data_IF_676532900084
#
_entry.id   IF_676532900084
#
_cell.length_a   1.000
_cell.length_b   1.000
_cell.length_c   1.000
_cell.angle_alpha   90.00
_cell.angle_beta   90.00
_cell.angle_gamma   90.00
#
_symmetry.space_group_name_H-M   'P 1'
#
loop_
_entity.id
_entity.type
_entity.pdbx_description
1 polymer ?
#
# COMPACT_ATOMS: atom_id res chain seq x y z
N UNK A 1 6.02 18.49 80.21
CA UNK A 1 5.33 18.69 79.56
C UNK A 1 5.38 19.17 78.50
N UNK A 2 5.80 18.08 78.04
CA UNK A 2 6.28 18.14 75.83
C UNK A 2 5.42 17.47 75.21
N UNK A 3 4.86 18.82 74.42
CA UNK A 3 4.04 18.95 73.19
C UNK A 3 4.43 17.99 72.23
N UNK A 4 4.04 17.22 71.99
CA UNK A 4 4.75 16.64 70.49
C UNK A 4 3.75 16.93 69.35
N UNK A 5 4.42 17.47 68.55
CA UNK A 5 3.70 17.84 67.38
C UNK A 5 3.41 16.81 66.45
N UNK A 6 2.76 16.57 65.73
CA UNK A 6 2.51 15.09 64.31
C UNK A 6 2.78 16.20 63.18
N UNK A 7 3.44 15.94 62.63
CA UNK A 7 3.61 16.42 61.45
C UNK A 7 2.69 15.50 60.15
N UNK A 8 1.84 16.12 60.06
CA UNK A 8 1.14 15.27 58.35
C UNK A 8 1.54 15.14 57.13
N UNK A 9 2.83 14.21 56.95
CA UNK A 9 3.24 14.57 55.60
C UNK A 9 2.34 13.87 54.48
N UNK A 10 1.65 14.62 53.82
CA UNK A 10 0.59 14.61 52.70
C UNK A 10 1.45 13.96 51.61
N UNK A 11 1.71 12.94 51.24
CA UNK A 11 1.93 12.44 50.08
C UNK A 11 1.25 12.80 49.13
N UNK A 12 1.26 13.47 48.24
CA UNK A 12 0.73 13.61 46.76
C UNK A 12 1.11 12.28 46.18
N UNK A 13 0.56 11.93 45.94
CA UNK A 13 0.48 10.46 44.93
C UNK A 13 0.21 11.16 43.04
N UNK A 14 1.45 12.14 42.19
CA UNK A 14 1.19 11.94 40.86
C UNK A 14 1.13 10.64 40.14
N UNK A 15 -0.17 10.39 39.81
CA UNK A 15 -0.68 9.42 39.05
C UNK A 15 -0.50 10.34 37.39
N UNK A 16 1.19 9.95 37.44
CA UNK A 16 1.67 10.00 35.87
C UNK A 16 1.07 9.08 34.68
N UNK A 17 0.11 9.57 33.88
CA UNK A 17 -1.23 8.92 32.78
C UNK A 17 0.00 8.85 31.98
N UNK A 18 0.86 7.73 32.22
CA UNK A 18 1.89 7.43 31.07
C UNK A 18 0.89 7.26 29.95
N UNK A 19 0.40 7.78 28.91
CA UNK A 19 -0.18 7.41 27.62
C UNK A 19 0.15 6.40 27.54
N UNK A 20 -0.25 5.33 26.86
CA UNK A 20 -0.04 4.00 26.47
C UNK A 20 0.94 4.12 24.72
N UNK A 21 2.07 4.35 24.72
CA UNK A 21 2.87 3.96 24.12
C UNK A 21 2.58 2.21 23.74
N UNK A 22 1.80 2.15 22.44
CA UNK A 22 1.39 0.62 22.67
C UNK A 22 2.51 -0.24 22.10
N UNK A 23 2.96 -0.71 23.17
CA UNK A 23 4.54 -1.85 23.31
C UNK A 23 3.48 -3.07 22.35
N UNK A 24 4.02 -3.57 20.79
CA UNK A 24 4.77 -4.28 20.45
C UNK A 24 3.59 -5.61 20.60
N UNK A 25 3.02 -5.42 19.39
CA UNK A 25 1.97 -6.81 18.77
C UNK A 25 3.56 -6.69 17.55
N UNK A 26 4.18 -7.94 17.88
CA UNK A 26 5.27 -7.76 17.14
C UNK A 26 5.24 -8.48 15.81
N UNK A 27 5.57 -7.33 14.92
CA UNK A 27 5.26 -7.54 13.21
C UNK A 27 4.58 -6.53 12.64
N UNK A 28 3.95 -6.23 12.84
CA UNK A 28 3.29 -4.40 11.72
C UNK A 28 3.79 -3.42 12.30
N UNK A 29 4.79 -2.68 12.08
CA UNK A 29 5.27 -1.95 12.40
C UNK A 29 4.34 -0.93 11.40
N UNK A 30 3.57 0.32 12.54
CA UNK A 30 2.99 1.31 11.85
C UNK A 30 3.71 2.04 11.35
N UNK A 31 4.15 2.22 10.22
CA UNK A 31 4.96 3.23 9.22
C UNK A 31 4.54 5.14 9.52
N UNK A 32 4.80 5.86 9.54
CA UNK A 32 4.86 7.11 9.53
C UNK A 32 4.02 7.47 7.95
N UNK A 33 3.27 8.29 8.75
CA UNK A 33 2.18 8.89 7.52
C UNK A 33 2.32 9.95 7.49
N UNK A 34 2.59 10.87 6.04
CA UNK A 34 2.85 11.89 5.25
C UNK A 34 1.26 12.53 4.38
N UNK A 35 1.19 13.32 4.58
CA UNK A 35 -0.09 14.09 4.21
C UNK A 35 0.08 14.04 2.41
N UNK A 36 -0.62 13.90 1.86
CA UNK A 36 -0.48 13.93 0.34
C UNK A 36 -1.71 15.20 0.30
N UNK A 37 -1.46 16.33 -0.58
CA UNK A 37 -2.42 16.85 -0.63
C UNK A 37 -3.04 17.12 -2.45
N UNK A 38 -4.34 17.24 -2.05
CA UNK A 38 -5.13 16.97 -3.50
C UNK A 38 -4.67 18.23 -4.29
N UNK A 39 -3.14 17.94 -4.70
CA UNK A 39 -2.51 18.82 -5.95
C UNK A 39 -1.37 17.60 -6.83
N UNK A 40 -0.91 18.34 -7.58
CA UNK A 40 -0.32 17.40 -8.89
C UNK A 40 0.90 16.79 -7.28
N UNK A 41 1.72 15.61 -7.55
CA UNK A 41 2.40 15.22 -6.62
C UNK A 41 3.58 13.76 -7.09
N UNK A 42 4.41 14.17 -7.14
CA UNK A 42 5.70 12.94 -7.84
C UNK A 42 5.35 11.50 -6.54
N UNK A 43 5.81 10.56 -7.32
CA UNK A 43 5.13 9.45 -6.36
C UNK A 43 6.30 8.34 -6.65
N UNK A 44 6.55 7.09 -5.81
CA UNK A 44 7.77 6.54 -5.54
C UNK A 44 9.29 6.93 -6.34
N UNK A 45 9.87 6.12 -6.98
CA UNK A 45 11.15 6.94 -7.80
C UNK A 45 11.06 8.41 -8.34
N UNK A 46 9.78 9.33 -7.92
CA UNK A 46 9.92 10.45 -9.00
C UNK A 46 9.32 10.12 -10.39
N UNK A 47 9.06 9.40 -11.12
CA UNK A 47 9.11 8.85 -12.44
C UNK A 47 7.94 8.96 -13.07
N UNK A 48 7.16 9.14 -11.83
CA UNK A 48 5.33 9.61 -12.06
C UNK A 48 4.60 10.86 -11.11
N UNK A 49 4.26 11.03 -11.90
CA UNK A 49 3.25 12.15 -11.45
C UNK A 49 1.49 12.09 -11.62
N UNK A 50 1.30 12.14 -10.38
CA UNK A 50 -0.01 12.04 -10.02
C UNK A 50 -1.39 13.56 -9.39
N UNK A 51 -1.93 13.41 -9.58
CA UNK A 51 -3.01 14.35 -9.10
C UNK A 51 -4.45 13.83 -8.36
N UNK A 52 -3.90 13.41 -7.03
CA UNK A 52 -5.49 12.99 -6.13
C UNK A 52 -6.77 14.00 -5.93
N UNK A 53 -7.56 13.83 -5.97
CA UNK A 53 -8.86 14.69 -6.31
C UNK A 53 -9.10 15.39 -4.76
N UNK A 54 -8.52 14.23 -3.98
CA UNK A 54 -9.16 14.81 -2.36
C UNK A 54 -7.03 14.41 -1.43
N UNK A 55 -7.16 14.53 -0.24
CA UNK A 55 -6.23 14.10 0.51
C UNK A 55 -5.92 13.02 0.19
N UNK A 56 -4.64 12.21 1.05
CA UNK A 56 -4.65 10.77 1.25
C UNK A 56 -3.17 10.85 2.39
N UNK A 57 -2.98 9.88 3.03
CA UNK A 57 -2.01 9.49 3.99
C UNK A 57 -0.95 8.69 3.00
N UNK A 58 0.02 9.11 2.91
CA UNK A 58 1.48 8.24 2.48
C UNK A 58 2.01 7.86 3.70
N UNK A 59 1.87 6.49 3.43
CA UNK A 59 2.65 5.33 4.59
C UNK A 59 4.16 5.82 4.05
N UNK A 60 4.90 5.25 4.93
CA UNK A 60 6.48 5.34 4.94
C UNK A 60 6.58 3.86 5.52
N UNK A 61 7.18 2.66 4.96
CA UNK A 61 7.41 1.62 5.23
C UNK A 61 6.44 0.08 5.70
N UNK A 62 5.48 0.04 4.83
CA UNK A 62 5.06 -1.47 4.85
C UNK A 62 4.20 -1.52 3.40
N UNK A 63 3.77 -2.75 3.53
CA UNK A 63 3.37 -3.00 2.80
C UNK A 63 3.65 -4.07 1.09
N UNK A 64 4.25 -3.41 0.57
CA UNK A 64 4.89 -3.50 -0.91
C UNK A 64 7.20 -3.08 -0.42
N UNK A 65 7.52 -3.13 0.74
CA UNK A 65 7.95 -2.30 1.79
C UNK A 65 9.72 -2.37 0.79
N UNK A 66 10.07 -0.91 1.00
CA UNK A 66 11.39 -0.80 0.89
C UNK A 66 12.09 -0.71 -0.54
N UNK A 67 11.46 -0.73 -1.87
CA UNK A 67 12.20 -0.39 -2.90
C UNK A 67 11.41 0.87 -3.04
N UNK A 68 12.60 1.56 -4.06
CA UNK A 68 12.35 3.42 -4.15
C UNK A 68 11.25 3.24 -5.65
N UNK A 69 10.60 2.27 -5.89
CA UNK A 69 9.74 2.35 -7.47
C UNK A 69 8.66 2.02 -6.70
N UNK A 70 8.45 1.50 -5.67
CA UNK A 70 7.03 1.53 -4.85
C UNK A 70 6.64 2.45 -3.88
N UNK A 71 5.66 2.98 -3.73
CA UNK A 71 5.05 4.02 -2.84
C UNK A 71 3.57 3.55 -2.72
N UNK A 72 2.97 3.66 -1.24
CA UNK A 72 1.59 3.30 -0.75
C UNK A 72 1.23 4.78 -0.36
N UNK A 73 -0.58 4.65 -0.53
CA UNK A 73 -1.11 5.60 0.15
C UNK A 73 -2.11 5.09 0.65
N UNK A 74 -3.35 5.40 1.71
CA UNK A 74 -4.58 5.20 2.17
C UNK A 74 -5.26 6.42 3.00
N UNK A 75 -6.21 5.95 2.61
CA UNK A 75 -7.45 6.63 3.24
C UNK A 75 -7.92 6.91 4.82
N UNK A 76 -7.76 5.30 5.11
CA UNK A 76 -8.79 4.77 6.18
C UNK A 76 -7.41 3.93 7.25
N UNK A 77 -6.24 3.51 6.15
CA UNK A 77 -5.66 2.84 7.20
C UNK A 77 -5.08 1.64 6.17
N UNK A 78 -4.20 1.23 6.39
CA UNK A 78 -3.19 -0.09 5.53
C UNK A 78 -4.62 -1.23 5.48
N UNK A 79 -4.91 -1.51 6.65
CA UNK A 79 -5.81 -2.94 6.89
C UNK A 79 -6.98 -2.31 5.63
N UNK A 80 -7.56 -0.95 5.49
CA UNK A 80 -8.75 -0.98 5.19
C UNK A 80 -8.72 -0.33 3.39
N UNK A 81 -8.49 0.51 2.92
CA UNK A 81 -7.56 0.31 1.85
C UNK A 81 -6.30 1.13 1.66
N UNK A 82 -5.73 0.38 0.27
CA UNK A 82 -4.37 1.39 -0.28
C UNK A 82 -4.39 1.23 -1.54
N UNK A 83 -3.78 2.72 -2.16
CA UNK A 83 -3.24 2.28 -3.00
C UNK A 83 -1.94 2.63 -3.50
N UNK A 84 -1.21 1.39 -4.17
CA UNK A 84 0.02 1.30 -4.65
C UNK A 84 0.48 1.83 -5.96
N UNK A 85 1.71 2.39 -6.23
CA UNK A 85 2.23 2.72 -7.20
C UNK A 85 3.26 2.06 -7.33
N UNK A 86 3.29 1.69 -8.32
CA UNK A 86 5.08 0.92 -9.57
C UNK A 86 5.41 2.14 -10.60
N UNK A 87 6.38 2.48 -9.85
CA UNK A 87 6.70 3.70 -11.13
C UNK A 87 8.01 3.50 -11.80
N UNK A 88 8.20 2.42 -12.37
CA UNK A 88 8.89 2.20 -13.44
C UNK A 88 9.98 0.65 -13.57
N UNK A 89 9.20 -0.04 -12.74
CA UNK A 89 10.11 -1.62 -12.19
C UNK A 89 11.03 -2.41 -13.13
N UNK A 90 12.42 -2.29 -13.04
CA UNK A 90 13.01 -2.58 -14.13
C UNK A 90 12.66 -4.42 -14.27
N UNK A 91 13.20 -4.85 -15.28
CA UNK A 91 13.24 -6.52 -15.65
C UNK A 91 14.23 -6.75 -14.67
N UNK A 92 13.74 -7.91 -14.26
CA UNK A 92 14.52 -8.88 -13.46
C UNK A 92 14.47 -8.45 -11.73
N UNK A 93 13.50 -7.50 -11.40
CA UNK A 93 13.12 -6.83 -10.07
C UNK A 93 11.77 -7.31 -9.80
N UNK A 94 11.77 -7.37 -8.56
CA UNK A 94 10.73 -7.71 -7.52
C UNK A 94 10.05 -6.65 -6.73
N UNK A 95 8.17 -6.67 -6.92
CA UNK A 95 7.83 -5.56 -6.18
C UNK A 95 8.10 -5.48 -4.88
N UNK A 96 8.40 -6.59 -3.99
CA UNK A 96 8.86 -5.84 -2.73
C UNK A 96 10.43 -6.48 -2.82
N UNK A 97 10.94 -6.32 -1.73
CA UNK A 97 12.15 -6.61 -1.24
C UNK A 97 12.46 -8.34 -0.59
N UNK A 98 12.99 -9.13 -1.30
CA UNK A 98 13.57 -10.29 -0.65
C UNK A 98 14.49 -10.66 -0.70
N UNK A 99 15.17 -11.41 0.34
CA UNK A 99 16.30 -12.21 0.23
C UNK A 99 15.86 -13.63 -0.13
N UNK A 100 17.32 -14.34 -0.94
CA UNK A 100 17.31 -15.78 -1.50
C UNK A 100 17.31 -16.70 -0.33
N UNK A 101 17.01 -16.44 0.88
CA UNK A 101 16.94 -17.06 1.90
C UNK A 101 14.87 -17.37 2.42
N UNK A 102 14.17 -16.55 1.56
CA UNK A 102 13.12 -16.73 2.31
C UNK A 102 12.61 -18.03 1.56
N UNK A 103 11.72 -18.19 2.06
CA UNK A 103 11.17 -19.59 1.93
C UNK A 103 10.19 -19.87 0.72
N UNK A 104 9.38 -18.50 0.21
CA UNK A 104 8.48 -18.23 -0.66
C UNK A 104 9.39 -17.20 -1.36
N UNK A 105 9.18 -16.91 -2.26
CA UNK A 105 9.73 -16.57 -3.30
C UNK A 105 8.60 -15.61 -3.93
N UNK A 106 8.61 -14.09 -4.38
CA UNK A 106 7.61 -13.76 -5.24
C UNK A 106 8.59 -14.13 -6.79
N UNK A 107 7.62 -13.39 -7.72
CA UNK A 107 7.77 -13.93 -9.10
C UNK A 107 8.93 -12.26 -9.60
N UNK A 108 9.92 -12.57 -10.59
CA UNK A 108 10.30 -10.94 -10.85
C UNK A 108 9.77 -10.75 -12.18
N UNK A 109 9.51 -9.45 -11.92
CA UNK A 109 9.01 -8.64 -13.71
C UNK A 109 9.83 -9.07 -14.50
N UNK A 110 9.89 -9.46 -15.90
CA UNK A 110 10.32 -9.04 -16.91
C UNK A 110 9.68 -8.44 -18.11
N UNK A 111 10.39 -7.64 -18.78
CA UNK A 111 9.78 -6.60 -20.07
C UNK A 111 8.84 -7.07 -21.20
N UNK A 112 9.01 -8.36 -20.89
CA UNK A 112 8.28 -9.11 -22.16
C UNK A 112 7.39 -10.08 -21.48
N UNK A 113 6.61 -9.57 -20.17
CA UNK A 113 5.33 -9.86 -19.79
C UNK A 113 4.16 -9.45 -20.33
N UNK A 114 3.33 -10.33 -20.56
CA UNK A 114 1.81 -10.26 -21.28
C UNK A 114 1.26 -10.00 -19.93
N UNK A 115 -0.30 -9.44 -20.14
CA UNK A 115 -0.92 -8.50 -19.44
C UNK A 115 -1.46 -9.57 -17.96
N UNK A 116 -1.52 -11.00 -18.84
CA UNK A 116 -1.79 -12.68 -17.88
C UNK A 116 -1.00 -12.48 -16.77
N UNK A 117 0.51 -12.71 -17.78
CA UNK A 117 1.61 -12.38 -16.74
C UNK A 117 1.66 -11.69 -15.37
N UNK A 118 1.71 -10.54 -15.70
CA UNK A 118 2.12 -9.71 -14.63
C UNK A 118 0.77 -9.84 -13.84
N UNK A 119 -0.61 -10.27 -13.96
CA UNK A 119 -1.34 -10.30 -13.67
C UNK A 119 -1.26 -11.80 -12.23
N UNK A 120 -0.54 -12.44 -12.85
CA UNK A 120 -0.46 -13.97 -12.16
C UNK A 120 1.24 -13.79 -11.17
N UNK A 121 1.97 -12.71 -11.36
CA UNK A 121 2.93 -12.01 -10.79
C UNK A 121 2.25 -11.23 -9.64
N UNK A 122 0.99 -10.47 -9.91
CA UNK A 122 0.25 -9.70 -8.44
C UNK A 122 -0.46 -10.60 -7.76
N UNK A 123 -1.05 -11.65 -8.32
CA UNK A 123 -1.80 -13.18 -7.41
C UNK A 123 -0.34 -13.27 -6.67
N UNK A 124 0.43 -14.02 -7.19
CA UNK A 124 1.71 -14.57 -6.61
C UNK A 124 2.30 -13.36 -5.36
N UNK A 125 2.62 -12.06 -5.58
CA UNK A 125 2.47 -11.50 -4.52
C UNK A 125 1.49 -11.07 -3.10
N UNK A 126 0.28 -10.98 -3.75
CA UNK A 126 -0.63 -11.32 -2.76
C UNK A 126 -0.51 -12.46 -1.50
N UNK A 127 -0.41 -13.65 -2.48
CA UNK A 127 -0.51 -15.08 -1.49
C UNK A 127 0.52 -15.09 -0.94
N UNK A 128 1.71 -14.72 -1.13
CA UNK A 128 3.18 -15.11 -0.62
C UNK A 128 3.31 -14.04 0.30
N UNK A 129 3.08 -12.63 0.59
CA UNK A 129 2.91 -11.52 1.43
C UNK A 129 2.00 -10.68 1.74
N UNK A 130 1.20 -10.98 1.45
CA UNK A 130 -0.51 -10.77 1.87
C UNK A 130 -0.96 -11.63 2.78
N UNK A 131 -0.42 -12.70 2.52
CA UNK A 131 -1.22 -13.94 3.28
C UNK A 131 -2.39 -14.26 2.78
N UNK A 132 -2.94 -13.99 1.55
CA UNK A 132 -4.21 -14.36 1.08
C UNK A 132 -3.88 -15.99 0.90
N UNK A 133 -5.56 -15.77 1.37
CA UNK A 133 -6.06 -17.65 1.06
C UNK A 133 -6.96 -18.12 0.08
N UNK A 134 -7.75 -16.96 -0.48
CA UNK A 134 -8.38 -17.49 -1.49
C UNK A 134 -7.96 -16.08 -2.48
N UNK A 135 -7.73 -16.46 -3.72
CA UNK A 135 -8.00 -15.05 -4.90
C UNK A 135 -8.90 -15.61 -6.03
N UNK A 136 -9.44 -14.07 -6.52
CA UNK A 136 -9.90 -14.49 -7.31
C UNK A 136 -9.95 -13.65 -8.71
N UNK A 137 -9.26 -14.20 -9.84
CA UNK A 137 -9.93 -12.92 -11.09
C UNK A 137 -11.39 -12.18 -11.42
N UNK A 138 -11.66 -11.37 -11.36
CA UNK A 138 -12.92 -10.78 -11.89
C UNK A 138 -12.74 -10.51 -13.45
N UNK A 139 -11.79 -9.73 -13.53
CA UNK A 139 -11.19 -9.47 -14.81
C UNK A 139 -10.36 -8.86 -15.45
N UNK A 140 -9.79 -9.10 -17.00
CA UNK A 140 -8.84 -8.81 -17.08
C UNK A 140 -8.77 -8.14 -18.63
N UNK A 141 -8.48 -6.86 -18.97
CA UNK A 141 -9.36 -5.91 -20.56
C UNK A 141 -7.63 -4.66 -20.58
N UNK A 142 -7.70 -4.94 -21.84
CA UNK A 142 -6.99 -3.63 -22.26
C UNK A 142 -7.47 -2.43 -21.95
N UNK A 143 -6.73 -1.62 -21.37
CA UNK A 143 -6.88 -0.35 -20.95
C UNK A 143 -5.70 0.69 -21.23
N UNK A 144 -5.82 1.77 -21.96
CA UNK A 144 -4.56 2.64 -21.91
C UNK A 144 -4.23 3.34 -20.81
N UNK A 145 -2.62 3.05 -20.86
CA UNK A 145 -2.22 3.64 -19.61
C UNK A 145 -1.02 4.51 -19.98
N UNK A 146 -1.17 5.94 -19.44
CA UNK A 146 0.25 6.63 -19.63
C UNK A 146 0.63 6.86 -21.24
N UNK A 147 -0.30 6.55 -22.18
CA UNK A 147 -0.33 6.91 -23.78
C UNK A 147 -0.35 5.85 -24.45
N UNK A 148 0.26 4.82 -23.39
CA UNK A 148 0.72 3.55 -24.65
C UNK A 148 -0.53 2.35 -24.17
N UNK A 149 -0.95 1.58 -25.12
CA UNK A 149 -1.65 0.54 -25.08
C UNK A 149 -1.00 -0.37 -23.35
N UNK A 150 -2.22 -0.56 -22.66
CA UNK A 150 -1.46 -1.26 -21.02
C UNK A 150 -3.15 -2.47 -21.20
N UNK A 151 -3.43 -2.59 -19.57
CA UNK A 151 -4.51 -3.56 -19.32
C UNK A 151 -5.05 -2.72 -17.73
N UNK A 152 -6.24 -3.12 -17.50
CA UNK A 152 -6.61 -3.33 -16.12
C UNK A 152 -6.74 -4.70 -15.67
N UNK A 153 -6.64 -4.95 -14.85
CA UNK A 153 -6.90 -6.12 -13.74
C UNK A 153 -7.57 -6.34 -12.92
N UNK A 154 -8.94 -6.79 -12.42
CA UNK A 154 -9.89 -6.58 -11.86
C UNK A 154 -9.74 -7.74 -10.68
N UNK A 155 -9.80 -8.75 -9.54
CA UNK A 155 -10.13 -9.09 -8.59
C UNK A 155 -10.46 -8.96 -7.28
N UNK A 156 -10.05 -10.30 -6.64
CA UNK A 156 -10.91 -9.96 -5.06
C UNK A 156 -10.44 -10.99 -4.62
N UNK A 157 -10.04 -10.91 -3.27
CA UNK A 157 -8.88 -11.91 -2.54
C UNK A 157 -9.39 -11.65 -1.16
N UNK A 158 -9.24 -13.06 -0.58
CA UNK A 158 -9.51 -13.19 1.41
C UNK A 158 -8.61 -13.47 1.48
N UNK A 159 -8.37 -12.17 2.59
CA UNK A 159 -7.03 -12.47 3.60
C UNK A 159 -7.29 -13.50 5.03
N UNK A 160 -6.16 -13.71 5.80
CA UNK A 160 -5.48 -14.22 6.92
C UNK A 160 -6.30 -13.93 8.06
N UNK A 161 -7.03 -12.93 7.50
CA UNK A 161 -8.06 -12.30 8.86
C UNK A 161 -9.62 -11.94 8.41
N UNK A 162 -9.77 -12.96 7.40
CA UNK A 162 -10.99 -13.27 6.97
C UNK A 162 -11.80 -12.14 6.54
N UNK A 163 -11.48 -11.53 5.82
CA UNK A 163 -11.31 -9.99 5.34
C UNK A 163 -11.45 -10.32 3.59
N UNK A 164 -12.94 -10.32 3.44
CA UNK A 164 -12.82 -9.94 1.99
C UNK A 164 -12.38 -8.97 1.35
N UNK A 165 -11.04 -8.65 0.43
CA UNK A 165 -10.77 -7.32 0.16
C UNK A 165 -11.14 -7.31 -1.72
N UNK A 166 -11.09 -5.92 -2.31
CA UNK A 166 -11.24 -6.23 -4.02
C UNK A 166 -10.24 -5.41 -4.78
N UNK A 167 -9.94 -5.69 -5.76
CA UNK A 167 -8.79 -4.69 -6.15
C UNK A 167 -8.46 -4.78 -7.51
N UNK A 168 -8.30 -3.31 -8.04
CA UNK A 168 -7.79 -3.06 -9.43
C UNK A 168 -6.67 -2.13 -9.86
N UNK A 169 -5.85 -2.88 -10.70
CA UNK A 169 -5.16 -3.04 -11.11
C UNK A 169 -4.95 -1.86 -12.25
N UNK A 170 -4.40 -1.31 -12.83
CA UNK A 170 -4.05 -0.27 -13.81
C UNK A 170 -2.73 -0.27 -14.62
N UNK A 171 -2.02 -0.85 -15.38
CA UNK A 171 -0.67 -0.95 -15.76
C UNK A 171 -0.37 -0.67 -17.18
N UNK A 172 1.18 -0.49 -17.39
CA UNK A 172 1.78 -0.46 -18.38
C UNK A 172 3.02 -0.94 -18.81
N UNK A 173 3.76 -1.37 -19.58
CA UNK A 173 5.47 -1.68 -19.69
C UNK A 173 5.16 -0.52 -20.67
N UNK A 174 6.28 0.41 -20.53
CA UNK A 174 7.09 1.52 -21.12
C UNK A 174 8.23 1.73 -20.94
N UNK A 175 9.37 1.55 -22.21
CA UNK A 175 10.65 1.45 -22.09
C UNK A 175 11.40 0.30 -21.55
N UNK A 176 10.66 -0.95 -21.37
CA UNK A 176 10.69 -2.07 -20.50
C UNK A 176 10.92 -2.38 -19.04
N UNK A 177 10.33 -1.15 -18.94
CA UNK A 177 9.71 -0.98 -16.97
C UNK A 177 8.27 -1.12 -16.62
N UNK A 178 7.48 -1.44 -15.94
CA UNK A 178 6.36 -1.84 -15.46
C UNK A 178 5.99 -0.16 -14.60
N UNK A 179 5.23 0.47 -15.18
CA UNK A 179 4.28 1.24 -14.24
C UNK A 179 3.04 0.56 -13.85
N UNK A 180 2.49 0.82 -12.82
CA UNK A 180 1.25 0.25 -12.17
C UNK A 180 0.85 1.20 -11.48
N UNK A 181 -0.73 1.17 -11.10
CA UNK A 181 -1.22 1.82 -9.80
C UNK A 181 -2.06 0.57 -9.67
N UNK A 182 -2.14 0.31 -8.19
CA UNK A 182 -2.97 -0.69 -7.50
C UNK A 182 -3.76 -0.19 -6.69
N UNK A 183 -5.13 -0.30 -6.76
CA UNK A 183 -5.97 -0.21 -5.66
C UNK A 183 -6.44 -1.26 -4.93
N UNK A 184 -6.59 -1.64 -3.88
CA UNK A 184 -7.16 -2.69 -2.67
C UNK A 184 -7.51 -2.18 -1.49
N UNK A 185 -9.11 -3.09 -1.20
CA UNK A 185 -9.84 -2.41 -0.20
C UNK A 185 -10.71 -3.36 0.01
N UNK A 186 -11.03 -3.25 1.66
CA UNK A 186 -12.22 -4.13 1.94
C UNK A 186 -13.18 -3.92 1.28
N UNK A 187 -13.84 -5.23 0.58
CA UNK A 187 -15.32 -5.60 -0.34
C UNK A 187 -16.24 -4.33 0.69
N UNK A 188 -16.72 -5.08 1.95
CA UNK A 188 -17.47 -4.08 1.86
C UNK A 188 -17.24 -2.74 2.58
N UNK A 189 -17.97 -1.46 1.76
CA UNK A 189 -17.78 -0.32 2.06
C UNK A 189 -17.05 0.34 1.46
N UNK A 190 -15.58 0.00 1.82
CA UNK A 190 -14.03 0.86 1.28
C UNK A 190 -14.12 0.96 0.27
N UNK A 191 -14.00 -0.36 -0.42
CA UNK A 191 -13.90 -0.65 -2.04
C UNK A 191 -14.59 0.52 -2.96
N UNK A 192 -15.76 0.71 -2.73
CA UNK A 192 -16.29 1.33 -3.22
C UNK A 192 -16.47 2.89 -3.05
N UNK A 193 -16.51 3.25 -1.92
CA UNK A 193 -15.78 4.62 -1.39
C UNK A 193 -14.59 5.30 -1.76
N UNK A 194 -13.88 4.35 -2.33
CA UNK A 194 -13.01 5.25 -3.06
C UNK A 194 -12.52 4.93 -4.52
N UNK A 195 -12.99 4.22 -5.29
CA UNK A 195 -12.88 3.88 -6.45
C UNK A 195 -12.88 4.72 -7.32
N UNK A 196 -13.65 5.83 -7.17
CA UNK A 196 -13.90 7.01 -7.72
C UNK A 196 -12.41 7.86 -7.65
N UNK A 197 -11.57 7.98 -6.54
CA UNK A 197 -10.62 8.74 -6.43
C UNK A 197 -9.40 7.66 -6.65
N UNK A 198 -9.34 6.35 -6.87
CA UNK A 198 -8.00 5.36 -8.14
C UNK A 198 -8.52 5.63 -9.13
N UNK A 199 -9.84 6.23 -9.81
CA UNK A 199 -9.95 6.51 -10.97
C UNK A 199 -9.44 7.81 -11.41
N UNK A 200 -9.66 8.60 -10.48
CA UNK A 200 -9.13 10.00 -11.10
C UNK A 200 -7.39 9.94 -10.92
N UNK A 201 -7.03 9.38 -10.06
CA UNK A 201 -5.89 9.57 -9.95
C UNK A 201 -5.18 8.96 -11.19
N UNK A 202 -5.48 7.45 -11.21
CA UNK A 202 -5.14 6.91 -12.96
C UNK A 202 -4.98 7.46 -14.01
N UNK A 203 -6.15 8.33 -14.11
CA UNK A 203 -6.58 9.37 -15.41
C UNK A 203 -5.66 10.52 -15.34
N UNK A 204 -5.15 10.63 -14.22
CA UNK A 204 -4.33 12.22 -13.99
C UNK A 204 -2.94 11.58 -14.16
N UNK A 205 -2.44 10.38 -14.51
CA UNK A 205 -1.22 9.87 -14.34
C UNK A 205 -0.52 10.33 -15.40
N UNK A 206 0.56 10.86 -15.25
CA UNK A 206 1.73 11.15 -16.15
C UNK A 206 3.41 10.66 -15.58
N UNK A 207 4.01 10.47 -16.96
CA UNK A 207 4.95 10.36 -16.53
C UNK A 207 5.78 11.73 -16.22
N UNK A 208 6.59 11.90 -15.21
CA UNK A 208 7.94 12.94 -14.72
C UNK A 208 8.81 13.51 -16.13
N UNK A 209 8.79 14.33 -16.61
CA UNK A 209 9.76 14.93 -17.84
C UNK A 209 11.21 14.85 -17.34
#
# INVERSE_FOLDING_TARGET
MTRTSSILLAVAASLSLSACTGIGASGIGFGSYGLVRARETAVGNHSLRVTPPREWNRQHGQLFVDIREVEDWTLNGPLLDGISFVTGLKSNKTLVRQSRRDDRQVPRYRSNMTAPEVAAMLESLFRVRGGTVDFRTLGLAPRSFLGVPGFQYDFEHLDGDEVWRRGRAVGATINGRLYLILYDAARAHYYDAALSDFEAITNSARLAR
#
